data_IF_622652071930
#
_entry.id   IF_622652071930
#
_cell.length_a   1.000
_cell.length_b   1.000
_cell.length_c   1.000
_cell.angle_alpha   90.00
_cell.angle_beta   90.00
_cell.angle_gamma   90.00
#
_symmetry.space_group_name_H-M   'P 1'
#
loop_
_entity.id
_entity.type
_entity.pdbx_description
1 polymer ?
#
# COMPACT_ATOMS: atom_id res chain seq x y z
N UNK A 1 14.49 3.88 8.07
CA UNK A 1 15.08 4.24 9.43
C UNK A 1 14.20 4.98 9.97
N UNK A 2 13.81 6.10 9.54
CA UNK A 2 13.06 7.18 10.40
C UNK A 2 11.55 6.75 10.58
N UNK A 3 11.20 4.89 10.02
CA UNK A 3 9.70 4.89 10.72
C UNK A 3 9.79 4.39 12.03
N UNK A 4 11.02 4.12 12.71
CA UNK A 4 11.05 3.51 14.27
C UNK A 4 10.93 4.72 15.20
N UNK A 5 9.82 5.15 16.09
CA UNK A 5 9.57 6.15 16.96
C UNK A 5 10.72 5.86 18.08
N UNK A 6 10.73 5.10 18.49
CA UNK A 6 12.07 4.75 19.58
C UNK A 6 13.27 5.06 19.15
N UNK A 7 13.69 4.46 17.97
CA UNK A 7 14.74 5.34 17.18
C UNK A 7 15.09 6.57 17.28
N UNK A 8 13.97 7.27 16.90
CA UNK A 8 13.78 8.52 16.66
C UNK A 8 14.13 9.33 17.70
N UNK A 9 13.79 8.91 18.72
CA UNK A 9 13.45 9.72 20.48
C UNK A 9 14.84 9.29 21.01
N UNK A 10 15.53 8.09 20.32
CA UNK A 10 16.92 7.39 20.75
C UNK A 10 18.04 8.66 20.13
N UNK A 11 17.96 8.90 18.72
CA UNK A 11 18.84 9.75 18.74
C UNK A 11 18.52 11.46 18.82
N UNK A 12 17.23 11.71 19.65
CA UNK A 12 17.11 13.19 20.09
C UNK A 12 16.83 13.68 18.92
N UNK A 13 16.35 13.42 17.47
CA UNK A 13 16.36 13.64 16.24
C UNK A 13 14.95 15.28 16.40
N UNK A 14 15.06 16.27 15.96
CA UNK A 14 14.63 17.77 15.76
C UNK A 14 14.36 18.04 14.17
N UNK A 15 13.27 18.50 14.40
CA UNK A 15 12.95 18.92 12.37
C UNK A 15 13.96 20.25 12.29
N UNK A 16 14.65 20.03 11.29
CA UNK A 16 15.59 20.90 11.11
C UNK A 16 17.60 20.62 11.12
N UNK A 17 17.57 19.69 12.09
CA UNK A 17 18.77 19.41 12.60
C UNK A 17 19.72 18.73 11.41
N UNK A 18 20.95 19.03 11.58
CA UNK A 18 22.16 18.64 10.61
C UNK A 18 22.12 17.24 11.21
N UNK A 19 22.52 16.34 10.14
CA UNK A 19 22.75 14.72 10.93
C UNK A 19 23.60 14.36 9.95
N UNK A 20 24.09 13.37 10.91
CA UNK A 20 25.08 12.41 10.03
C UNK A 20 24.26 11.13 9.22
N UNK A 21 24.70 10.69 8.36
CA UNK A 21 24.51 9.59 7.30
C UNK A 21 25.44 9.00 6.68
N UNK A 22 25.31 7.34 7.02
CA UNK A 22 26.00 6.56 6.23
C UNK A 22 25.37 5.50 5.30
N UNK A 23 25.95 4.49 5.12
CA UNK A 23 25.42 3.18 3.82
C UNK A 23 25.58 2.54 4.81
N UNK A 24 24.08 1.82 5.30
CA UNK A 24 24.16 0.72 5.66
C UNK A 24 23.98 -0.05 4.71
N UNK A 25 25.09 -1.11 4.71
CA UNK A 25 25.31 -2.04 3.29
C UNK A 25 25.69 -1.04 2.27
N UNK A 26 25.24 -1.66 1.49
CA UNK A 26 25.61 -1.24 -0.25
C UNK A 26 24.65 0.15 -0.48
N UNK A 27 23.15 0.25 -0.17
CA UNK A 27 22.42 1.08 -0.67
C UNK A 27 21.98 1.88 0.16
N UNK A 28 21.37 1.18 1.44
CA UNK A 28 20.53 2.27 2.21
C UNK A 28 21.05 3.33 2.97
N UNK A 29 20.43 4.46 2.92
CA UNK A 29 21.06 5.30 4.18
C UNK A 29 20.56 5.09 5.47
N UNK A 30 21.21 5.16 6.36
CA UNK A 30 21.36 5.41 7.74
C UNK A 30 21.33 6.48 8.48
N UNK A 31 21.08 7.12 9.12
CA UNK A 31 21.30 8.20 10.26
C UNK A 31 21.68 7.78 11.61
N UNK A 32 22.92 7.77 11.69
CA UNK A 32 23.37 7.51 12.51
C UNK A 32 23.77 8.60 13.94
N UNK A 33 23.46 9.57 13.38
CA UNK A 33 23.66 10.84 14.93
C UNK A 33 22.74 12.32 14.36
N UNK A 34 23.08 12.85 15.57
CA UNK A 34 22.92 14.69 15.42
C UNK A 34 24.15 15.53 15.34
N UNK A 35 24.48 16.33 14.39
CA UNK A 35 25.71 16.89 14.32
C UNK A 35 25.36 18.38 15.62
N UNK A 36 24.23 19.15 14.84
CA UNK A 36 23.97 20.38 15.05
C UNK A 36 22.16 20.47 15.43
N UNK A 37 21.71 20.72 16.23
CA UNK A 37 20.28 20.98 16.00
C UNK A 37 19.89 22.33 15.68
N UNK A 38 18.83 22.69 15.18
CA UNK A 38 18.37 24.15 14.54
C UNK A 38 17.72 24.66 15.82
N UNK A 39 18.28 25.82 15.67
CA UNK A 39 18.25 26.91 16.77
C UNK A 39 16.35 26.90 17.27
N UNK A 40 15.98 26.62 18.58
CA UNK A 40 14.47 26.51 19.14
C UNK A 40 13.93 24.87 18.53
N UNK A 41 14.49 24.02 17.91
CA UNK A 41 13.85 22.62 17.17
C UNK A 41 13.34 21.68 18.45
N UNK A 42 12.73 21.43 18.60
CA UNK A 42 12.11 20.76 19.72
C UNK A 42 11.68 19.01 19.10
N UNK A 43 11.53 18.29 19.85
CA UNK A 43 11.78 16.73 19.55
C UNK A 43 11.18 16.52 18.84
N UNK A 44 11.03 16.02 17.56
CA UNK A 44 10.01 15.15 16.75
C UNK A 44 9.19 14.07 17.22
N UNK A 45 7.98 14.13 17.19
CA UNK A 45 6.79 13.60 17.65
C UNK A 45 5.92 12.77 16.55
N UNK A 46 5.89 11.15 16.43
CA UNK A 46 4.81 10.78 15.40
C UNK A 46 3.72 11.50 15.51
N UNK A 47 2.72 11.31 14.32
CA UNK A 47 1.34 11.89 14.52
C UNK A 47 0.52 10.51 15.13
N UNK A 48 -0.19 11.05 15.80
CA UNK A 48 -1.30 10.39 16.60
C UNK A 48 -2.34 10.01 16.35
N UNK A 49 -2.83 10.48 15.15
CA UNK A 49 -3.41 10.49 13.86
C UNK A 49 -3.26 9.85 12.67
N UNK A 50 -3.93 9.38 12.06
CA UNK A 50 -3.54 9.43 10.40
C UNK A 50 -3.95 10.14 9.78
N UNK A 51 -3.16 10.63 8.92
CA UNK A 51 -3.12 11.95 8.06
C UNK A 51 -4.08 11.83 6.78
N UNK A 52 -4.65 10.45 6.33
CA UNK A 52 -5.76 10.53 5.72
C UNK A 52 -6.80 10.29 6.08
N UNK A 53 -7.71 10.27 6.99
CA UNK A 53 -8.31 9.87 7.67
C UNK A 53 -8.95 10.00 9.05
N UNK A 54 -8.16 10.44 9.83
CA UNK A 54 -8.11 11.28 10.92
C UNK A 54 -7.83 10.29 12.23
N UNK A 55 -8.61 8.78 12.06
CA UNK A 55 -8.41 8.06 12.91
C UNK A 55 -7.20 7.20 13.68
N UNK A 56 -7.05 7.20 15.08
CA UNK A 56 -5.79 6.64 15.78
C UNK A 56 -5.10 5.83 14.77
N UNK A 57 -3.49 6.30 14.94
CA UNK A 57 -2.66 5.29 14.77
C UNK A 57 -2.38 4.61 15.74
N UNK A 58 -1.59 2.80 15.84
CA UNK A 58 -1.09 2.41 16.62
C UNK A 58 0.07 1.59 16.50
N UNK A 59 0.89 1.60 17.72
CA UNK A 59 1.86 0.14 17.13
C UNK A 59 0.95 -0.85 17.59
N UNK A 60 0.88 -1.93 16.53
CA UNK A 60 1.07 -3.66 16.64
C UNK A 60 2.28 -3.98 17.20
N UNK A 61 1.55 -5.47 18.32
CA UNK A 61 2.90 -6.17 18.81
C UNK A 61 3.49 -6.49 17.61
N UNK A 62 5.01 -6.65 17.94
CA UNK A 62 5.91 -6.76 17.12
C UNK A 62 6.18 -5.84 15.77
N UNK A 63 6.23 -4.68 15.81
CA UNK A 63 5.93 -3.34 14.63
C UNK A 63 6.61 -2.72 15.32
N UNK A 64 7.35 -1.90 14.77
CA UNK A 64 8.01 -0.74 15.07
C UNK A 64 7.34 1.01 14.53
N UNK A 65 6.74 0.09 13.54
CA UNK A 65 5.61 1.52 12.68
C UNK A 65 4.29 1.62 13.49
N UNK A 66 3.82 2.82 13.34
CA UNK A 66 2.70 3.32 13.36
C UNK A 66 1.93 2.72 12.40
N UNK A 67 1.16 2.42 12.65
CA UNK A 67 -0.32 2.03 11.35
C UNK A 67 -2.05 2.60 11.75
N UNK A 68 -2.43 2.61 10.69
CA UNK A 68 -3.46 3.41 10.56
C UNK A 68 -4.57 2.20 10.77
N UNK A 69 -5.26 1.44 11.96
CA UNK A 69 -5.92 0.29 11.44
C UNK A 69 -7.80 0.61 10.87
N UNK A 70 -8.15 2.05 10.75
CA UNK A 70 -9.24 2.12 9.69
C UNK A 70 -9.64 1.46 8.66
N UNK A 71 -10.35 0.50 8.86
CA UNK A 71 -10.67 -0.61 7.46
C UNK A 71 -11.27 0.24 5.71
N UNK A 72 -12.02 1.88 6.84
CA UNK A 72 -12.42 2.38 5.88
C UNK A 72 -11.21 3.85 5.00
N UNK A 73 -9.85 3.25 5.78
CA UNK A 73 -9.11 4.06 5.30
C UNK A 73 -8.63 4.53 3.50
N UNK A 74 -8.77 5.88 3.32
CA UNK A 74 -8.86 5.73 1.41
C UNK A 74 -7.35 5.90 1.43
N UNK A 75 -6.01 6.17 2.15
CA UNK A 75 -5.07 5.42 1.86
C UNK A 75 -4.74 4.53 1.69
N UNK A 76 -5.51 3.29 2.82
CA UNK A 76 -5.59 1.69 2.69
C UNK A 76 -5.92 0.93 1.75
N UNK A 77 -7.37 1.45 1.31
CA UNK A 77 -7.87 1.19 0.51
C UNK A 77 -7.21 1.35 -1.08
N UNK A 78 -6.71 2.45 -1.87
CA UNK A 78 -5.99 2.61 -2.58
C UNK A 78 -4.88 1.74 -2.36
N UNK A 79 -3.88 1.68 -1.54
CA UNK A 79 -2.75 0.12 -1.68
C UNK A 79 -3.38 -0.85 -1.98
N UNK A 80 -4.50 -1.38 -1.05
CA UNK A 80 -5.06 -2.63 -1.35
C UNK A 80 -5.43 -2.62 -2.99
N UNK A 81 -5.81 -1.62 -3.16
CA UNK A 81 -6.21 -2.06 -5.15
C UNK A 81 -5.29 -2.20 -5.65
N UNK A 82 -3.96 -1.17 -5.81
CA UNK A 82 -3.14 -1.29 -6.29
C UNK A 82 -2.06 -2.15 -6.19
N UNK A 83 -2.07 -2.97 -4.71
CA UNK A 83 -1.45 -4.80 -4.78
C UNK A 83 -2.31 -5.77 -5.47
N UNK A 84 -3.44 -5.61 -5.11
CA UNK A 84 -4.77 -6.41 -5.57
C UNK A 84 -4.35 -6.18 -7.62
N UNK A 85 -4.17 -5.15 -7.80
CA UNK A 85 -3.81 -5.02 -9.50
C UNK A 85 -2.83 -5.37 -9.96
N UNK A 86 -1.50 -5.86 -9.15
CA UNK A 86 -0.28 -5.89 -9.30
C UNK A 86 0.01 -7.21 -10.22
N UNK A 87 0.90 -7.23 -10.81
CA UNK A 87 1.73 -8.05 -11.52
C UNK A 87 1.61 -9.80 -10.88
N UNK A 88 2.31 -9.44 -9.74
CA UNK A 88 2.39 -10.56 -9.19
C UNK A 88 1.37 -11.34 -8.49
N UNK A 89 -0.09 -10.46 -8.25
CA UNK A 89 -1.05 -10.95 -7.60
C UNK A 89 -2.20 -11.18 -8.89
N UNK A 90 -3.23 -10.49 -9.25
CA UNK A 90 -4.32 -10.58 -10.19
C UNK A 90 -3.62 -10.10 -11.37
N UNK A 91 -2.59 -9.45 -11.70
CA UNK A 91 -2.03 -8.96 -13.26
C UNK A 91 -3.05 -8.49 -13.72
N UNK A 92 -3.78 -7.17 -13.36
CA UNK A 92 -5.13 -6.46 -14.11
C UNK A 92 -3.79 -5.37 -14.59
N UNK A 93 -3.28 -5.36 -15.63
CA UNK A 93 -2.70 -4.36 -16.41
C UNK A 93 -3.19 -2.72 -16.61
N UNK A 94 -3.65 -1.74 -16.06
CA UNK A 94 -3.98 -0.98 -16.41
C UNK A 94 -3.10 0.47 -15.69
N UNK A 95 -2.37 0.67 -16.85
CA UNK A 95 -1.53 1.97 -16.19
C UNK A 95 -1.09 2.01 -14.98
N UNK A 96 -1.10 1.47 -13.57
CA UNK A 96 -0.55 1.46 -12.61
C UNK A 96 -1.41 2.71 -11.42
N UNK A 97 -0.72 2.60 -10.39
CA UNK A 97 -1.23 3.63 -9.59
C UNK A 97 -1.53 5.16 -9.59
N UNK A 98 -1.90 5.59 -11.17
CA UNK A 98 -2.00 6.56 -11.01
C UNK A 98 -3.76 6.32 -11.90
N UNK A 99 -3.99 5.43 -12.09
CA UNK A 99 -5.54 4.90 -12.31
C UNK A 99 -6.07 4.59 -11.15
N UNK A 100 -5.17 3.86 -10.41
CA UNK A 100 -5.97 3.08 -9.25
C UNK A 100 -6.27 4.41 -8.54
N UNK A 101 -5.59 5.42 -8.52
CA UNK A 101 -5.71 6.76 -7.85
C UNK A 101 -7.29 7.33 -8.03
N UNK A 102 -7.35 7.44 -9.89
CA UNK A 102 -8.30 8.25 -10.05
C UNK A 102 -9.50 7.39 -9.80
N UNK A 103 -9.43 6.02 -9.85
CA UNK A 103 -11.27 5.27 -9.91
C UNK A 103 -10.94 5.64 -8.47
N UNK A 104 -10.52 5.51 -7.12
CA UNK A 104 -10.64 5.76 -5.97
C UNK A 104 -11.11 7.27 -5.26
N UNK A 105 -10.81 8.21 -6.05
CA UNK A 105 -11.05 9.60 -6.38
C UNK A 105 -12.00 10.16 -6.73
N UNK A 106 -12.63 9.11 -7.23
CA UNK A 106 -14.01 9.37 -8.30
C UNK A 106 -14.89 8.66 -7.55
N UNK A 107 -14.28 7.67 -6.30
CA UNK A 107 -15.27 6.60 -5.70
C UNK A 107 -15.71 5.86 -6.76
N UNK A 108 -15.33 5.33 -7.77
CA UNK A 108 -15.31 4.44 -8.88
C UNK A 108 -15.15 2.78 -8.19
N UNK A 109 -14.03 2.91 -7.32
CA UNK A 109 -13.69 1.99 -6.62
C UNK A 109 -13.51 2.00 -5.32
N UNK A 110 -13.80 1.35 -4.47
CA UNK A 110 -14.10 1.14 -2.70
C UNK A 110 -13.22 0.25 -2.37
N UNK A 111 -13.31 -0.95 -3.18
CA UNK A 111 -12.03 -2.54 -3.05
C UNK A 111 -12.13 -2.97 -4.29
N UNK A 112 -11.72 -4.00 -3.77
CA UNK A 112 -11.09 -5.08 -5.03
C UNK A 112 -11.83 -5.56 -5.89
N UNK A 113 -13.32 -5.49 -5.12
CA UNK A 113 -14.23 -6.21 -5.66
C UNK A 113 -14.33 -5.37 -7.01
N UNK A 114 -14.83 -3.83 -6.63
CA UNK A 114 -15.72 -2.96 -7.21
C UNK A 114 -14.99 -2.92 -8.41
N UNK A 115 -13.46 -3.51 -8.60
CA UNK A 115 -12.68 -3.43 -9.84
C UNK A 115 -13.62 -4.21 -10.70
N UNK A 116 -14.28 -5.38 -10.59
CA UNK A 116 -14.80 -6.54 -11.36
C UNK A 116 -16.41 -5.91 -11.69
N UNK A 117 -16.69 -4.58 -11.29
CA UNK A 117 -17.93 -4.13 -11.79
C UNK A 117 -17.44 -3.10 -12.50
N UNK A 118 -16.51 -2.25 -12.83
CA UNK A 118 -16.64 -1.16 -13.37
C UNK A 118 -16.75 -1.23 -14.70
N UNK A 119 -17.71 -0.51 -15.43
CA UNK A 119 -18.19 -0.31 -16.52
C UNK A 119 -16.99 0.58 -18.07
N UNK A 120 -16.87 0.37 -19.06
CA UNK A 120 -16.36 1.33 -20.38
C UNK A 120 -16.69 2.69 -20.16
N UNK A 121 -18.48 3.00 -20.24
CA UNK A 121 -18.27 4.19 -20.10
C UNK A 121 -17.81 5.02 -18.60
N UNK A 122 -17.05 4.77 -17.35
CA UNK A 122 -16.52 5.01 -16.27
C UNK A 122 -15.36 5.27 -16.53
N UNK A 123 -15.16 4.09 -17.32
CA UNK A 123 -13.23 4.44 -17.75
C UNK A 123 -12.86 5.30 -18.62
N UNK A 124 -14.02 5.64 -19.66
CA UNK A 124 -14.04 6.79 -20.40
C UNK A 124 -13.91 8.35 -19.50
N UNK A 125 -14.47 8.34 -18.62
CA UNK A 125 -14.62 9.64 -17.28
C UNK A 125 -12.96 10.39 -17.22
N UNK A 126 -12.47 8.99 -17.08
CA UNK A 126 -10.66 9.02 -16.27
C UNK A 126 -9.82 9.66 -17.71
N UNK A 127 -9.09 10.69 -16.61
CA UNK A 127 -7.84 11.61 -17.06
C UNK A 127 -7.31 10.62 -18.31
N UNK A 128 -7.03 10.99 -19.58
CA UNK A 128 -6.25 10.27 -20.54
C UNK A 128 -6.36 9.42 -21.01
N UNK A 129 -7.93 8.65 -20.06
CA UNK A 129 -8.24 7.61 -20.57
C UNK A 129 -8.86 7.27 -22.03
N UNK A 130 -8.45 6.54 -22.77
CA UNK A 130 -9.39 6.49 -24.08
C UNK A 130 -9.85 5.32 -24.79
N UNK A 131 -10.72 5.24 -25.35
CA UNK A 131 -11.11 3.32 -25.77
C UNK A 131 -10.50 2.29 -25.72
N UNK A 132 -8.75 2.82 -26.23
CA UNK A 132 -8.36 1.58 -26.31
C UNK A 132 -7.87 1.30 -25.14
N UNK A 133 -7.71 2.04 -24.28
CA UNK A 133 -7.03 1.79 -22.72
C UNK A 133 -8.22 1.17 -21.97
N UNK A 134 -9.82 1.45 -22.24
CA UNK A 134 -11.07 1.17 -21.63
C UNK A 134 -10.97 -0.46 -21.70
N UNK A 135 -10.72 -0.74 -23.13
CA UNK A 135 -11.05 -2.05 -23.78
C UNK A 135 -9.94 -2.87 -23.24
N UNK A 136 -8.50 -2.45 -23.02
CA UNK A 136 -7.39 -3.14 -22.80
C UNK A 136 -7.66 -3.51 -21.00
N UNK A 137 -8.07 -2.39 -20.02
CA UNK A 137 -8.56 -2.80 -18.74
C UNK A 137 -9.28 -3.77 -18.38
N UNK A 138 -10.64 -3.55 -19.66
CA UNK A 138 -11.69 -4.18 -19.22
C UNK A 138 -11.29 -5.87 -19.38
N UNK A 139 -10.86 -6.16 -20.69
CA UNK A 139 -9.87 -7.23 -21.28
C UNK A 139 -9.28 -8.03 -20.08
N UNK A 140 -8.12 -6.86 -19.32
CA UNK A 140 -7.00 -7.41 -18.24
C UNK A 140 -8.29 -8.22 -17.28
N UNK A 141 -9.20 -7.06 -16.72
CA UNK A 141 -10.10 -7.90 -15.46
C UNK A 141 -10.56 -8.98 -16.06
N UNK A 142 -11.46 -9.15 -17.20
CA UNK A 142 -11.88 -10.30 -17.42
C UNK A 142 -10.57 -11.69 -16.98
N UNK A 143 -9.85 -11.80 -18.11
CA UNK A 143 -8.31 -12.36 -17.90
C UNK A 143 -8.46 -12.81 -16.16
N UNK A 144 -7.88 -11.74 -15.27
CA UNK A 144 -7.89 -11.55 -14.16
C UNK A 144 -8.94 -13.06 -13.47
N UNK A 145 -9.99 -12.99 -13.69
CA UNK A 145 -10.91 -14.06 -12.96
C UNK A 145 -10.97 -15.62 -13.63
N UNK A 146 -9.60 -15.60 -14.28
CA UNK A 146 -9.12 -17.10 -14.60
C UNK A 146 -7.68 -17.68 -14.09
N UNK A 147 -7.22 -16.57 -12.95
CA UNK A 147 -6.22 -16.81 -12.05
C UNK A 147 -6.17 -17.51 -10.74
N UNK A 148 -5.47 -18.58 -10.78
CA UNK A 148 -5.43 -19.33 -9.94
C UNK A 148 -5.42 -18.80 -8.12
N UNK A 149 -5.80 -19.71 -7.07
CA UNK A 149 -6.02 -19.24 -5.92
C UNK A 149 -5.24 -18.82 -5.20
N UNK A 150 -3.97 -19.23 -5.66
CA UNK A 150 -2.74 -18.60 -5.23
C UNK A 150 -2.44 -16.79 -5.01
N UNK A 151 -3.20 -17.12 -6.19
CA UNK A 151 -3.03 -15.34 -7.11
C UNK A 151 -3.84 -14.11 -5.73
N UNK A 152 -5.16 -14.82 -5.69
CA UNK A 152 -6.24 -13.90 -5.23
C UNK A 152 -5.45 -14.28 -3.95
N UNK A 153 -5.68 -14.90 -3.30
CA UNK A 153 -4.98 -15.03 -1.88
C UNK A 153 -3.68 -13.85 -1.69
N UNK A 154 -2.74 -13.84 -2.55
CA UNK A 154 -1.80 -13.37 -2.17
C UNK A 154 -2.29 -11.92 -3.00
N UNK A 155 -3.31 -11.14 -3.95
CA UNK A 155 -3.84 -10.22 -3.92
C UNK A 155 -4.57 -9.57 -2.79
N UNK A 156 -5.16 -9.97 -1.90
CA UNK A 156 -6.13 -10.18 -0.95
C UNK A 156 -5.30 -9.33 0.08
N UNK A 157 -3.83 -9.10 0.11
CA UNK A 157 -2.56 -7.96 0.50
C UNK A 157 -3.15 -8.43 2.34
N UNK A 158 -3.28 -9.70 3.13
CA UNK A 158 -3.27 -10.25 3.92
C UNK A 158 -1.99 -10.47 4.29
N UNK A 159 -1.57 -10.03 6.01
CA UNK A 159 -0.94 -9.62 6.58
C UNK A 159 0.52 -11.02 6.55
N UNK A 160 1.24 -11.23 6.99
CA UNK A 160 2.37 -12.33 6.81
C UNK A 160 1.95 -13.26 5.80
N UNK A 161 0.53 -13.25 4.58
CA UNK A 161 0.61 -14.15 3.54
C UNK A 161 1.29 -13.57 2.10
N UNK A 162 2.50 -13.67 2.30
CA UNK A 162 3.17 -13.53 0.74
C UNK A 162 3.03 -14.80 -0.34
N UNK A 163 3.41 -14.76 -1.00
CA UNK A 163 3.32 -15.60 -2.24
C UNK A 163 3.72 -16.87 -2.70
N UNK A 164 4.67 -16.99 -1.77
CA UNK A 164 4.88 -18.36 -0.99
C UNK A 164 4.26 -19.27 -0.11
N UNK A 165 3.00 -17.92 0.97
CA UNK A 165 1.80 -18.75 2.21
C UNK A 165 1.29 -19.00 1.33
N UNK A 166 0.74 -17.92 0.75
CA UNK A 166 0.18 -18.26 -0.71
C UNK A 166 -0.43 -19.20 -1.67
N UNK A 167 0.26 -19.53 -2.06
CA UNK A 167 0.75 -20.92 -3.01
C UNK A 167 0.81 -22.12 -2.26
N UNK A 168 1.09 -22.24 -0.82
CA UNK A 168 1.36 -23.22 0.29
C UNK A 168 -0.49 -23.45 0.39
N UNK A 169 -1.16 -22.52 0.72
CA UNK A 169 -2.86 -22.93 1.50
C UNK A 169 -3.41 -23.23 0.07
N UNK A 170 -2.77 -22.29 -1.13
CA UNK A 170 -3.53 -22.92 -2.41
C UNK A 170 -3.89 -24.39 -2.76
N UNK A 171 -2.68 -24.78 -2.36
CA UNK A 171 -2.36 -26.02 -2.33
C UNK A 171 -3.25 -26.90 -1.50
N UNK A 172 -2.79 -26.90 -0.57
CA UNK A 172 -3.41 -27.33 0.85
C UNK A 172 -5.15 -27.36 0.33
N UNK A 173 -6.12 -26.28 0.68
CA UNK A 173 -7.13 -25.80 0.28
C UNK A 173 -8.08 -26.21 -0.73
N UNK A 174 -7.40 -25.81 -1.70
CA UNK A 174 -8.05 -25.85 -3.11
C UNK A 174 -9.02 -24.76 -3.33
N UNK A 175 -9.79 -24.36 -2.72
CA UNK A 175 -11.16 -23.68 -2.54
C UNK A 175 -10.69 -22.48 -1.23
N UNK A 176 -11.28 -21.20 -2.11
CA UNK A 176 -10.92 -19.94 -1.11
C UNK A 176 -12.48 -20.65 0.33
N UNK A 177 -13.26 -21.42 -0.41
CA UNK A 177 -14.29 -21.93 0.80
C UNK A 177 -13.59 -22.62 1.74
N UNK A 178 -12.51 -23.69 1.89
CA UNK A 178 -12.08 -24.24 2.33
C UNK A 178 -11.05 -24.10 3.43
N UNK A 179 -10.64 -22.65 3.18
CA UNK A 179 -9.75 -21.76 4.03
C UNK A 179 -10.46 -21.32 4.70
#
# INVERSE_FOLDING_TARGET
>A
TLHNEDFIRQLGLCIGDTIQVRKAGDIIPEVIGVTHHAEGAEPYTMPTVCPSCGAPVVHLEDEAALRCVNPECPAQALRNIIHFASRDAMDIEGRGEAVATQLVEKELVHSAADIYTLTREQLLELDKFKEKSADNLLQAITASKQNNLDKLLFGFGIRNIGDKAAALLAEHFGTLQAI
#
